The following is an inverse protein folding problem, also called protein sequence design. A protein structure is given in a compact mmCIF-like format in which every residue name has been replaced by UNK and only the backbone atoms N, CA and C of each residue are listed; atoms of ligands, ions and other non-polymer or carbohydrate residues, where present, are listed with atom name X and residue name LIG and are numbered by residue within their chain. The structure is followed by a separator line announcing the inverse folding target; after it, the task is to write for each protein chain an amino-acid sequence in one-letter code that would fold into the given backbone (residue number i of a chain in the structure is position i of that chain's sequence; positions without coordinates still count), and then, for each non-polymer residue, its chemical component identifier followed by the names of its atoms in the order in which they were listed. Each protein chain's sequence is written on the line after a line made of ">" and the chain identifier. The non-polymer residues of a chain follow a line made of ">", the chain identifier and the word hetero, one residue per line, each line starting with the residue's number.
data_IF_355388894017
#
_entry.id   IF_355388894017
#
_cell.length_a   1.000
_cell.length_b   1.000
_cell.length_c   1.000
_cell.angle_alpha   90.00
_cell.angle_beta   90.00
_cell.angle_gamma   90.00
#
_symmetry.space_group_name_H-M   'P 1'
#
loop_
_entity.id
_entity.type
_entity.pdbx_description
1 polymer ?
#
# COMPACT_ATOMS: atom_id res chain seq x y z
N UNK A 1 -3.40 -5.74 23.16
CA UNK A 1 -2.68 -4.73 23.14
C UNK A 1 -1.60 -4.92 22.08
N UNK A 2 -1.07 -4.64 20.95
CA UNK A 2 0.17 -4.82 20.19
C UNK A 2 0.59 -3.77 19.82
N UNK A 3 1.84 -3.64 20.52
CA UNK A 3 2.66 -2.69 20.71
C UNK A 3 2.89 -1.45 19.28
N UNK A 4 2.39 -0.55 18.98
CA UNK A 4 3.07 0.52 18.02
C UNK A 4 4.50 0.74 18.82
N UNK A 5 5.78 0.53 17.48
CA UNK A 5 6.81 1.13 17.59
C UNK A 5 7.05 0.26 15.95
N UNK A 6 7.65 0.96 15.11
CA UNK A 6 8.14 2.60 15.39
C UNK A 6 7.86 3.61 14.46
N UNK A 7 7.49 5.11 15.09
CA UNK A 7 7.62 6.10 14.62
C UNK A 7 9.06 6.73 13.47
N UNK A 8 9.13 6.35 12.41
CA UNK A 8 10.26 6.83 12.07
C UNK A 8 10.29 8.77 11.63
N UNK A 9 11.44 8.95 12.84
CA UNK A 9 10.79 10.52 12.82
C UNK A 9 11.91 11.11 11.97
N UNK A 10 11.56 11.84 10.67
CA UNK A 10 12.72 12.43 9.34
C UNK A 10 13.16 13.50 10.61
N UNK A 11 14.43 12.91 11.05
CA UNK A 11 15.56 13.71 11.31
C UNK A 11 16.68 13.26 10.80
N UNK A 12 17.20 13.64 9.30
CA UNK A 12 18.58 13.84 8.84
C UNK A 12 18.00 14.58 7.52
N UNK A 13 18.13 15.67 7.28
CA UNK A 13 18.00 16.42 6.22
C UNK A 13 19.62 16.84 5.71
N UNK A 14 20.27 16.23 5.21
CA UNK A 14 21.79 16.65 5.36
C UNK A 14 22.22 15.99 3.79
N UNK A 15 22.37 17.35 2.93
CA UNK A 15 22.49 17.60 1.92
C UNK A 15 23.66 16.99 0.94
N UNK A 16 23.25 15.80 0.64
CA UNK A 16 24.72 15.15 -0.68
C UNK A 16 23.62 15.28 -2.08
N UNK A 17 23.33 16.49 -2.63
CA UNK A 17 22.22 16.61 -3.88
C UNK A 17 23.28 16.31 -4.81
N UNK A 18 23.13 14.74 -5.31
CA UNK A 18 23.83 14.34 -6.39
C UNK A 18 23.23 12.74 -6.09
N UNK A 19 23.44 12.49 -5.54
CA UNK A 19 23.75 10.93 -5.34
C UNK A 19 22.97 9.94 -4.74
N UNK A 20 21.89 10.57 -3.70
CA UNK A 20 20.91 10.21 -3.14
C UNK A 20 19.34 10.47 -4.26
N UNK A 21 19.34 11.42 -5.12
CA UNK A 21 18.48 11.43 -6.56
C UNK A 21 18.72 9.99 -7.12
N UNK A 22 19.93 9.93 -7.58
CA UNK A 22 20.25 8.87 -8.50
C UNK A 22 19.51 7.51 -8.00
N UNK A 23 20.36 7.35 -7.02
CA UNK A 23 20.10 6.09 -5.91
C UNK A 23 18.13 5.77 -5.42
N UNK A 24 17.67 6.84 -5.33
CA UNK A 24 16.57 6.76 -5.01
C UNK A 24 15.58 6.49 -6.14
N UNK A 25 15.92 7.12 -7.28
CA UNK A 25 15.43 6.79 -9.14
C UNK A 25 15.94 5.23 -9.56
N UNK A 26 16.83 4.85 -9.19
CA UNK A 26 17.29 3.49 -9.25
C UNK A 26 16.68 2.45 -8.81
N UNK A 27 16.38 2.92 -7.40
CA UNK A 27 15.31 2.16 -6.65
C UNK A 27 13.91 1.77 -6.94
N UNK A 28 13.36 2.72 -7.12
CA UNK A 28 12.30 3.16 -7.34
C UNK A 28 11.76 2.19 -9.03
N UNK A 29 12.67 2.60 -10.00
CA UNK A 29 12.61 2.04 -11.27
C UNK A 29 12.94 -0.15 -10.98
N UNK A 30 13.43 -0.16 -10.40
CA UNK A 30 14.00 -1.67 -9.55
C UNK A 30 12.30 -2.02 -9.31
N UNK A 31 11.63 -1.71 -8.22
CA UNK A 31 10.57 -1.53 -7.53
C UNK A 31 9.41 -1.45 -8.64
N UNK A 32 9.58 -0.86 -9.38
CA UNK A 32 8.22 -0.96 -10.56
C UNK A 32 8.72 -1.87 -11.33
N UNK A 33 10.00 -2.25 -11.95
CA UNK A 33 9.77 -3.44 -12.18
C UNK A 33 9.75 -4.59 -11.90
N UNK A 34 9.83 -5.37 -10.84
CA UNK A 34 9.45 -6.25 -9.67
C UNK A 34 8.45 -6.47 -9.66
N UNK A 35 7.30 -5.46 -9.52
CA UNK A 35 5.88 -5.59 -9.33
C UNK A 35 5.58 -6.79 -10.23
N UNK A 36 4.26 -7.36 -9.22
CA UNK A 36 3.62 -8.64 -9.45
C UNK A 36 4.74 -10.20 -9.87
N UNK A 37 5.94 -9.75 -9.87
CA UNK A 37 6.45 -10.69 -10.22
C UNK A 37 7.02 -11.82 -8.78
N UNK A 38 8.24 -11.79 -8.38
CA UNK A 38 8.18 -13.32 -7.21
C UNK A 38 7.68 -14.44 -7.34
N UNK A 39 7.30 -15.05 -6.33
CA UNK A 39 6.03 -16.12 -6.11
C UNK A 39 4.48 -15.61 -5.28
N UNK A 40 4.09 -16.78 -5.29
CA UNK A 40 2.71 -15.93 -4.28
C UNK A 40 3.04 -16.99 -3.34
N UNK A 41 2.31 -15.48 -1.95
CA UNK A 41 2.08 -15.82 -0.03
C UNK A 41 2.24 -17.22 -0.15
N UNK A 42 2.89 -18.14 0.42
CA UNK A 42 2.62 -19.80 1.05
C UNK A 42 0.97 -20.12 1.30
N UNK A 43 0.21 -21.00 0.88
CA UNK A 43 -1.27 -20.94 1.22
C UNK A 43 -1.05 -21.11 3.09
N UNK A 44 -0.26 -21.79 3.76
CA UNK A 44 -0.43 -21.96 5.15
C UNK A 44 0.13 -21.06 5.40
N UNK A 45 1.21 -19.83 5.42
CA UNK A 45 1.33 -18.64 5.68
C UNK A 45 -0.26 -17.59 5.64
N UNK A 46 -0.45 -17.68 4.38
CA UNK A 46 -2.13 -16.61 4.16
C UNK A 46 -3.54 -17.33 5.28
N UNK A 47 -3.29 -18.70 4.76
CA UNK A 47 -4.54 -19.32 5.93
C UNK A 47 -4.15 -19.04 7.63
N UNK A 48 -3.18 -18.98 7.86
CA UNK A 48 -2.46 -18.69 9.32
C UNK A 48 -2.99 -16.75 9.65
N UNK A 49 -2.64 -16.42 8.64
CA UNK A 49 -2.77 -14.66 8.44
C UNK A 49 -4.02 -14.27 8.59
N UNK A 50 -4.48 -14.26 7.17
CA UNK A 50 -6.13 -14.01 6.88
C UNK A 50 -7.07 -13.56 7.39
N UNK A 51 -7.45 -14.93 8.80
CA UNK A 51 -8.17 -14.85 9.87
C UNK A 51 -7.80 -13.66 10.61
N UNK A 52 -6.76 -13.49 10.84
CA UNK A 52 -6.46 -12.42 11.60
C UNK A 52 -6.30 -11.53 11.69
N UNK A 53 -6.15 -10.63 10.33
CA UNK A 53 -6.68 -9.59 9.70
C UNK A 53 -7.82 -9.22 8.91
N UNK A 54 -8.78 -10.33 8.89
CA UNK A 54 -9.70 -9.97 8.47
C UNK A 54 -9.64 -9.80 6.80
N UNK A 55 -8.64 -10.00 5.87
CA UNK A 55 -7.92 -9.52 5.06
C UNK A 55 -7.78 -11.00 3.83
N UNK A 56 -7.73 -10.51 2.02
CA UNK A 56 -7.49 -11.33 1.36
C UNK A 56 -5.81 -10.82 1.50
N UNK A 57 -5.13 -12.09 1.22
CA UNK A 57 -3.66 -11.77 0.49
C UNK A 57 -3.17 -12.79 -0.22
N UNK A 58 -4.36 -13.17 -1.20
CA UNK A 58 -4.42 -13.81 -2.64
C UNK A 58 -3.08 -13.36 -3.34
N UNK A 59 -3.68 -11.52 -2.97
CA UNK A 59 -2.95 -10.78 -5.00
C UNK A 59 -1.42 -11.21 -4.10
N UNK A 60 -0.88 -11.10 -2.95
CA UNK A 60 0.50 -10.92 -1.96
C UNK A 60 1.40 -11.75 -2.93
N UNK A 61 2.68 -10.89 -3.48
CA UNK A 61 3.74 -11.14 -3.96
C UNK A 61 4.53 -11.31 -3.44
N UNK A 62 5.74 -11.98 -2.79
CA UNK A 62 6.76 -12.30 -2.07
C UNK A 62 8.84 -12.21 -2.97
N UNK A 63 9.06 -11.73 -2.65
CA UNK A 63 10.44 -11.36 -3.32
C UNK A 63 11.64 -11.86 -2.30
N UNK A 64 12.04 -13.00 -2.17
CA UNK A 64 13.13 -13.42 -1.40
C UNK A 64 14.71 -13.28 -2.02
N UNK A 65 14.55 -12.94 -3.40
CA UNK A 65 15.90 -13.15 -4.42
C UNK A 65 16.95 -11.78 -4.14
N UNK A 66 18.11 -11.74 -4.99
CA UNK A 66 19.03 -11.36 -4.83
C UNK A 66 18.80 -9.52 -4.57
N UNK A 67 17.82 -9.19 -5.48
CA UNK A 67 17.55 -7.98 -5.77
C UNK A 67 16.77 -7.41 -4.54
N UNK A 68 15.81 -8.49 -4.23
CA UNK A 68 15.21 -8.06 -2.79
C UNK A 68 15.91 -7.99 -1.77
N UNK A 69 16.52 -8.81 -1.48
CA UNK A 69 18.29 -8.77 -0.52
C UNK A 69 19.06 -7.22 -0.66
N UNK A 70 19.14 -7.06 -1.90
CA UNK A 70 20.03 -5.35 -2.15
C UNK A 70 19.14 -4.54 -1.61
N UNK A 71 17.94 -4.64 -2.04
CA UNK A 71 17.14 -3.04 -1.78
C UNK A 71 16.77 -3.51 -0.19
N UNK A 72 16.45 -4.32 0.24
CA UNK A 72 16.48 -3.66 1.87
C UNK A 72 17.54 -3.50 2.34
N UNK A 73 18.92 -3.82 2.16
CA UNK A 73 20.04 -3.59 2.28
C UNK A 73 20.36 -1.93 2.00
N UNK A 74 19.93 -1.17 0.93
CA UNK A 74 20.04 0.28 0.79
C UNK A 74 18.56 0.93 1.71
N UNK A 75 17.95 0.25 1.62
CA UNK A 75 16.73 0.67 2.88
C UNK A 75 17.14 1.02 4.07
N UNK A 76 17.74 -0.17 4.65
CA UNK A 76 18.31 -0.63 5.64
C UNK A 76 17.10 -1.42 6.62
N UNK A 77 16.99 -1.70 6.26
CA UNK A 77 15.22 -2.79 6.09
C UNK A 77 15.68 -4.77 6.27
N UNK A 78 14.49 -5.24 7.08
CA UNK A 78 14.60 -6.59 7.41
C UNK A 78 13.90 -7.66 6.39
N UNK A 79 12.65 -6.45 6.08
CA UNK A 79 11.68 -6.51 5.06
C UNK A 79 10.80 -5.61 4.78
N UNK A 80 10.22 -4.80 3.68
CA UNK A 80 9.30 -3.79 3.45
C UNK A 80 8.35 -4.24 2.77
N UNK A 81 7.28 -4.04 2.39
CA UNK A 81 6.24 -3.61 1.84
C UNK A 81 6.03 -2.31 0.65
N UNK A 82 5.61 -2.92 -0.39
CA UNK A 82 5.08 -1.67 -2.11
C UNK A 82 4.40 -2.35 -2.45
N UNK A 83 2.94 -1.56 -2.62
CA UNK A 83 1.58 -2.34 -3.54
C UNK A 83 1.11 -3.69 -2.53
N UNK A 84 1.02 -4.53 -3.66
CA UNK A 84 1.32 -6.03 -3.14
C UNK A 84 2.27 -7.04 -3.32
N UNK A 85 3.47 -6.29 -3.04
CA UNK A 85 4.71 -6.82 -3.35
C UNK A 85 5.12 -6.69 -1.72
N UNK A 86 6.04 -7.88 -1.16
CA UNK A 86 6.78 -7.58 -0.09
C UNK A 86 7.89 -8.33 0.18
N UNK A 87 9.34 -7.22 0.18
CA UNK A 87 10.40 -7.64 -0.28
C UNK A 87 11.55 -8.49 1.13
N UNK A 88 11.77 -9.43 0.95
CA UNK A 88 12.53 -9.83 2.36
C UNK A 88 14.24 -10.00 1.76
N UNK A 89 15.03 -9.33 3.19
CA UNK A 89 16.42 -9.08 3.18
C UNK A 89 17.13 -10.63 3.45
N UNK A 90 18.36 -10.39 3.29
CA UNK A 90 19.30 -11.63 3.72
C UNK A 90 18.29 -12.54 4.45
N UNK A 91 18.44 -13.86 4.79
CA UNK A 91 18.28 -15.06 5.33
C UNK A 91 16.81 -14.48 6.08
N UNK A 92 16.13 -13.52 5.50
CA UNK A 92 14.50 -13.77 6.19
C UNK A 92 13.73 -13.94 4.98
N UNK A 93 12.42 -15.10 5.08
CA UNK A 93 11.36 -15.44 4.76
C UNK A 93 10.00 -14.85 4.71
N UNK A 94 8.83 -15.08 3.84
CA UNK A 94 7.80 -15.18 4.44
C UNK A 94 7.39 -16.40 5.20
N UNK A 95 6.68 -15.90 6.64
CA UNK A 95 6.37 -17.16 7.45
C UNK A 95 5.15 -16.82 8.53
N UNK A 96 5.30 -17.82 9.63
CA UNK A 96 3.90 -17.53 10.62
C UNK A 96 4.59 -16.69 11.88
N UNK A 97 5.53 -16.00 11.25
CA UNK A 97 5.97 -15.08 12.44
C UNK A 97 5.76 -13.66 12.34
N UNK A 98 6.57 -13.11 13.66
CA UNK A 98 5.86 -11.20 13.81
C UNK A 98 6.61 -10.49 12.18
N UNK A 99 7.73 -10.71 11.84
CA UNK A 99 8.06 -10.34 10.63
C UNK A 99 7.25 -10.45 9.27
N UNK A 100 6.82 -11.15 9.23
CA UNK A 100 5.72 -11.75 8.44
C UNK A 100 4.50 -10.39 8.68
N UNK A 101 4.11 -10.79 9.98
CA UNK A 101 2.70 -10.04 10.13
C UNK A 101 2.60 -8.76 10.35
N UNK A 102 4.35 -8.18 10.56
CA UNK A 102 4.72 -6.54 10.59
C UNK A 102 4.11 -6.08 9.27
N UNK A 103 5.16 -6.77 8.27
CA UNK A 103 4.55 -6.37 6.55
C UNK A 103 3.17 -6.60 6.55
N UNK A 104 3.04 -7.99 6.06
CA UNK A 104 1.10 -7.33 6.08
C UNK A 104 0.52 -6.41 6.80
N UNK A 105 0.65 -6.04 8.01
CA UNK A 105 0.29 -4.83 8.87
C UNK A 105 0.44 -3.33 7.80
N UNK A 106 1.90 -3.44 7.26
CA UNK A 106 1.93 -2.07 6.46
C UNK A 106 1.03 -2.23 4.87
N UNK A 107 1.12 -3.35 4.68
CA UNK A 107 -0.13 -3.97 3.73
C UNK A 107 -1.37 -3.42 3.49
N UNK A 108 -2.43 -3.96 4.33
CA UNK A 108 -3.71 -3.73 5.07
C UNK A 108 -3.45 -1.79 5.51
N UNK A 109 -2.98 -1.58 5.81
CA UNK A 109 -2.85 -0.12 5.75
C UNK A 109 -2.56 0.42 4.83
N UNK A 110 -1.24 0.37 3.32
CA UNK A 110 -1.18 1.08 2.51
C UNK A 110 -2.64 0.95 1.88
N UNK A 111 -2.94 -0.23 1.60
CA UNK A 111 -4.45 -0.26 0.75
C UNK A 111 -5.80 0.12 1.50
N UNK A 112 -5.50 -0.21 2.57
CA UNK A 112 -6.84 0.80 3.25
C UNK A 112 -6.66 2.37 3.16
N UNK A 113 -5.23 3.45 3.56
CA UNK A 113 -5.14 4.35 3.10
C UNK A 113 -5.54 5.13 2.13
N UNK A 114 -5.86 4.04 0.89
CA UNK A 114 -6.30 4.72 -0.78
C UNK A 114 -7.47 3.64 -1.11
N UNK A 115 -8.61 3.70 -0.26
CA UNK A 115 -9.80 3.70 -1.42
C UNK A 115 -10.72 4.74 -1.08
N UNK A 116 -10.63 6.06 -1.32
CA UNK A 116 -11.17 7.22 -1.71
C UNK A 116 -11.95 7.12 -2.69
N UNK A 117 -12.88 6.14 -2.56
CA UNK A 117 -13.67 5.82 -3.81
C UNK A 117 -14.21 6.88 -4.54
N UNK A 118 -13.62 7.61 -5.65
CA UNK A 118 -14.12 8.26 -6.55
C UNK A 118 -15.30 8.77 -6.79
N UNK A 119 -15.77 9.59 -6.77
CA UNK A 119 -17.49 10.53 -6.40
C UNK A 119 -16.94 11.60 -7.27
N UNK A 120 -16.36 11.88 -8.56
CA UNK A 120 -16.02 12.62 -9.22
C UNK A 120 -17.19 12.52 -10.48
N UNK A 121 -18.09 13.12 -10.16
CA UNK A 121 -19.25 12.95 -10.83
C UNK A 121 -19.28 14.81 -11.78
N UNK A 122 -18.29 14.48 -12.41
CA UNK A 122 -18.83 16.04 -13.28
C UNK A 122 -19.07 15.91 -14.98
N UNK A 123 -20.43 16.42 -15.00
CA UNK A 123 -20.72 17.01 -15.94
C UNK A 123 -21.40 17.01 -16.92
N UNK A 124 -22.70 16.59 -17.67
CA UNK A 124 -23.93 17.24 -19.18
C UNK A 124 -23.53 16.87 -19.73
N UNK A 125 -24.84 16.44 -20.48
CA UNK A 125 -25.59 16.97 -21.17
C UNK A 125 -26.67 15.56 -22.30
N UNK A 126 -27.80 16.02 -21.94
CA UNK A 126 -29.03 16.13 -23.43
C UNK A 126 -30.06 16.62 -22.81
N UNK A 127 -30.56 18.12 -23.63
CA UNK A 127 -31.53 18.56 -23.95
C UNK A 127 -32.72 18.36 -24.65
N UNK A 128 -33.99 18.17 -24.20
CA UNK A 128 -35.16 18.74 -24.81
C UNK A 128 -36.41 18.10 -24.33
N UNK A 129 -37.61 18.85 -23.82
CA UNK A 129 -39.07 18.86 -23.66
C UNK A 129 -39.23 18.19 -22.06
N UNK A 130 -40.33 19.57 -22.20
CA UNK A 130 -41.46 20.20 -21.82
C UNK A 130 -41.58 20.40 -20.26
N UNK A 131 -42.24 21.61 -19.84
CA UNK A 131 -43.05 22.40 -18.95
C UNK A 131 -43.00 22.12 -17.93
N UNK A 132 -43.14 23.91 -16.72
CA UNK A 132 -43.07 24.09 -15.96
C UNK A 132 -43.60 23.16 -15.02
N UNK A 133 -42.93 23.22 -13.58
CA UNK A 133 -43.86 23.69 -12.25
C UNK A 133 -42.90 24.05 -11.29
N UNK A 134 -42.72 25.43 -10.33
CA UNK A 134 -41.78 25.70 -9.87
C UNK A 134 -42.28 25.14 -8.59
N UNK A 135 -41.48 25.04 -7.27
CA UNK A 135 -41.50 24.84 -5.98
C UNK A 135 -42.52 25.31 -5.09
N UNK A 136 -43.32 24.77 -4.56
CA UNK A 136 -44.27 25.65 -3.56
C UNK A 136 -43.36 26.62 -2.26
N UNK A 137 -43.59 27.63 -2.04
CA UNK A 137 -42.96 27.91 -0.97
C UNK A 137 -43.54 27.45 0.24
N UNK A 138 -42.30 27.04 1.16
CA UNK A 138 -42.26 26.85 2.68
C UNK A 138 -43.63 28.33 3.43
N UNK A 139 -44.30 27.23 4.17
CA UNK A 139 -44.84 27.64 5.31
C UNK A 139 -44.17 27.43 6.34
N UNK A 140 -44.17 28.16 7.08
CA UNK A 140 -43.22 27.58 9.04
C UNK A 140 -45.41 27.32 9.55
N UNK A 141 -45.66 26.16 10.50
CA UNK A 141 -46.68 25.22 11.09
C UNK A 141 -46.44 25.80 12.59
N UNK A 142 -47.40 26.04 13.25
CA UNK A 142 -47.87 26.89 14.45
C UNK A 142 -46.69 26.64 15.94
#
# INVERSE_FOLDING_TARGET
>A
MWSLAQSITPLVQRAFSGGENQANEDLESRLNGSKGGGSALAPEVRAFMEPRFGADFSAVRVHTGGEAVQMNRELGAQAFTHGSDVYFGEGKSPGNNELTAHELTHLVQQTGAVQLKGEVGDRENQVKDRVAIGPPPFQPLP
#
